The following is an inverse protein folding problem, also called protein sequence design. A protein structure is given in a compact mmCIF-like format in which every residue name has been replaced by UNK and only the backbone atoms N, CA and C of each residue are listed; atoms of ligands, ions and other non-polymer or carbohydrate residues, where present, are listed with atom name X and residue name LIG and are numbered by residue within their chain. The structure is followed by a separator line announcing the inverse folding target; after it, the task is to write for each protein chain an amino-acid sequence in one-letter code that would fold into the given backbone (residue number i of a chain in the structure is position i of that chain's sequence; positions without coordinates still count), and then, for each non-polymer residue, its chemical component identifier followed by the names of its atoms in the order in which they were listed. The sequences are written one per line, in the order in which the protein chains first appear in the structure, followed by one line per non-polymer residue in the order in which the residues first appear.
data_IF_513877516293
#
_entry.id   IF_513877516293
#
_cell.length_a   1.000
_cell.length_b   1.000
_cell.length_c   1.000
_cell.angle_alpha   90.00
_cell.angle_beta   90.00
_cell.angle_gamma   90.00
#
_symmetry.space_group_name_H-M   'P 1'
#
loop_
_entity.id
_entity.type
_entity.pdbx_description
1 polymer ?
#
# COMPACT_ATOMS: atom_id res chain seq x y z
N UNK A 1 9.92 -3.17 12.52
CA UNK A 1 9.66 -4.32 13.66
C UNK A 1 8.64 -4.47 13.84
N UNK A 2 8.07 -5.64 13.14
CA UNK A 2 6.24 -5.76 14.16
C UNK A 2 6.61 -6.57 15.72
N UNK A 3 5.88 -5.65 16.61
CA UNK A 3 5.78 -5.39 17.86
C UNK A 3 4.61 -6.96 18.18
N UNK A 4 5.14 -7.97 18.90
CA UNK A 4 4.24 -9.22 18.87
C UNK A 4 2.78 -9.25 19.71
N UNK A 5 1.67 -9.80 19.02
CA UNK A 5 0.50 -8.95 19.96
C UNK A 5 0.60 -9.30 21.49
N UNK A 6 1.52 -10.25 21.76
CA UNK A 6 1.75 -10.94 23.36
C UNK A 6 2.58 -10.25 24.08
N UNK A 7 3.42 -8.93 23.35
CA UNK A 7 4.36 -8.50 24.14
C UNK A 7 3.99 -8.02 25.19
N UNK A 8 5.02 -8.55 26.62
CA UNK A 8 4.60 -8.48 28.08
C UNK A 8 3.76 -8.80 28.57
N UNK A 9 2.90 -9.94 27.67
CA UNK A 9 2.27 -11.40 28.30
C UNK A 9 3.24 -12.43 29.00
N UNK A 10 2.79 -13.12 30.15
CA UNK A 10 3.26 -14.61 30.60
C UNK A 10 2.64 -15.36 30.14
N UNK A 11 3.55 -16.28 28.64
CA UNK A 11 2.68 -17.75 28.14
C UNK A 11 3.47 -18.36 28.52
N UNK A 12 4.38 -18.62 28.90
CA UNK A 12 5.32 -19.06 29.01
C UNK A 12 5.20 -20.38 30.27
N UNK A 13 4.68 -21.55 30.93
CA UNK A 13 4.53 -22.48 32.14
C UNK A 13 6.18 -22.53 32.88
N UNK A 14 6.13 -22.22 34.15
CA UNK A 14 7.37 -22.25 35.14
C UNK A 14 7.56 -24.04 34.81
N UNK A 15 8.72 -24.14 35.04
CA UNK A 15 9.30 -26.04 34.50
C UNK A 15 9.41 -26.35 35.38
N UNK A 16 8.95 -27.87 35.02
CA UNK A 16 8.83 -28.76 36.15
C UNK A 16 9.71 -29.38 37.61
N UNK A 17 10.98 -28.60 37.38
CA UNK A 17 11.86 -28.38 38.01
C UNK A 17 11.48 -27.27 39.07
N UNK A 18 10.31 -26.61 39.37
CA UNK A 18 10.41 -25.50 40.02
C UNK A 18 8.95 -25.89 41.15
N UNK A 19 8.72 -27.38 41.07
CA UNK A 19 7.77 -28.15 41.36
C UNK A 19 5.70 -28.37 40.92
N UNK A 20 5.59 -29.41 41.40
CA UNK A 20 4.29 -30.03 40.82
C UNK A 20 2.88 -29.51 41.28
N UNK A 21 3.10 -28.40 41.53
CA UNK A 21 1.98 -27.48 42.72
C UNK A 21 0.91 -26.62 41.48
N UNK A 22 1.67 -26.56 40.32
CA UNK A 22 0.96 -25.62 39.31
C UNK A 22 0.73 -26.57 38.27
N UNK A 23 1.11 -28.02 38.55
CA UNK A 23 0.49 -29.01 37.29
C UNK A 23 -0.71 -30.17 37.48
N UNK A 24 -1.54 -29.92 37.01
CA UNK A 24 -3.16 -30.11 37.61
C UNK A 24 -3.62 -31.46 36.58
N UNK A 25 -3.78 -32.50 37.52
CA UNK A 25 -4.25 -34.34 37.08
C UNK A 25 -5.46 -33.63 36.50
N UNK A 26 -6.32 -32.45 36.68
CA UNK A 26 -7.80 -32.29 35.76
C UNK A 26 -7.61 -31.04 34.88
N UNK A 27 -8.31 -29.93 34.70
CA UNK A 27 -8.81 -29.01 33.63
C UNK A 27 -7.96 -27.96 33.94
N UNK A 28 -7.14 -27.74 35.61
CA UNK A 28 -6.26 -26.94 35.31
C UNK A 28 -6.93 -25.76 36.09
N UNK A 29 -8.38 -25.96 36.43
CA UNK A 29 -9.05 -24.77 36.70
C UNK A 29 -8.61 -24.43 38.26
N UNK A 30 -9.26 -23.50 39.06
CA UNK A 30 -9.13 -23.57 40.36
C UNK A 30 -10.03 -24.09 41.33
N UNK A 31 -8.89 -24.68 42.02
CA UNK A 31 -9.32 -25.68 42.98
C UNK A 31 -8.96 -27.46 42.51
N UNK A 32 -8.79 -27.14 41.20
CA UNK A 32 -8.63 -28.89 40.36
C UNK A 32 -7.49 -29.48 41.38
N UNK A 33 -7.10 -30.81 41.69
CA UNK A 33 -6.11 -31.73 41.97
C UNK A 33 -4.96 -30.83 41.53
N UNK A 34 -3.67 -31.60 41.77
CA UNK A 34 -2.18 -31.24 41.46
C UNK A 34 -1.61 -32.47 41.67
N UNK A 35 -0.68 -32.30 41.07
CA UNK A 35 0.40 -33.42 40.99
C UNK A 35 1.62 -33.21 42.25
N UNK A 36 0.94 -32.10 43.04
CA UNK A 36 1.75 -32.00 44.34
C UNK A 36 1.57 -33.05 45.02
N UNK A 37 2.47 -33.54 45.79
CA UNK A 37 2.41 -35.48 46.38
C UNK A 37 2.03 -35.88 46.23
N UNK A 38 1.74 -35.75 44.68
CA UNK A 38 0.65 -37.21 44.00
C UNK A 38 1.91 -38.34 43.96
N UNK A 39 1.79 -39.74 44.50
CA UNK A 39 2.56 -40.51 44.87
C UNK A 39 3.05 -41.05 43.68
N UNK A 40 2.31 -40.93 42.12
CA UNK A 40 2.68 -41.30 40.85
C UNK A 40 3.20 -40.36 40.29
N UNK A 41 3.89 -39.11 40.62
CA UNK A 41 4.14 -37.90 39.78
C UNK A 41 5.84 -37.57 40.74
N UNK A 42 7.02 -37.74 39.97
CA UNK A 42 8.22 -37.28 40.63
C UNK A 42 8.73 -36.49 39.61
N UNK A 43 9.71 -35.25 40.17
CA UNK A 43 10.14 -34.27 39.90
C UNK A 43 11.83 -35.00 39.31
N UNK A 44 12.74 -35.05 38.22
CA UNK A 44 13.60 -35.46 37.77
C UNK A 44 14.31 -34.27 37.62
N UNK A 45 15.53 -33.84 38.64
CA UNK A 45 16.60 -32.80 38.19
C UNK A 45 17.63 -32.99 36.86
N UNK A 46 17.50 -34.14 36.84
CA UNK A 46 19.03 -34.38 35.56
C UNK A 46 18.74 -35.66 35.03
N UNK A 47 17.22 -36.08 33.89
CA UNK A 47 17.44 -36.54 33.20
C UNK A 47 18.44 -35.78 31.50
N UNK A 48 18.86 -37.36 30.82
CA UNK A 48 19.47 -37.26 30.03
C UNK A 48 19.35 -36.24 28.64
N UNK A 49 17.90 -36.59 28.30
CA UNK A 49 17.31 -35.77 27.17
C UNK A 49 16.85 -34.61 27.58
N UNK A 50 16.15 -34.52 28.73
CA UNK A 50 15.27 -33.26 29.23
C UNK A 50 16.18 -32.47 29.85
N UNK A 51 17.10 -33.15 30.95
CA UNK A 51 17.56 -31.97 32.20
C UNK A 51 16.47 -32.08 33.39
N UNK A 52 15.86 -31.39 33.48
CA UNK A 52 14.60 -31.10 33.86
C UNK A 52 13.03 -31.59 33.13
N UNK A 53 12.47 -33.02 34.18
CA UNK A 53 11.58 -33.35 34.14
C UNK A 53 10.62 -33.86 34.76
N UNK A 54 9.19 -33.96 34.27
CA UNK A 54 7.89 -34.58 35.11
C UNK A 54 8.33 -36.31 34.79
N UNK A 55 8.55 -36.96 36.10
CA UNK A 55 8.00 -38.71 35.41
C UNK A 55 6.79 -39.23 36.33
N UNK A 56 6.46 -39.45 35.21
CA UNK A 56 4.45 -39.82 35.62
C UNK A 56 4.56 -41.18 35.13
N UNK A 57 3.31 -42.03 36.77
CA UNK A 57 2.67 -43.33 36.04
C UNK A 57 1.78 -42.93 35.77
N UNK A 58 1.18 -43.83 34.19
CA UNK A 58 -0.56 -43.48 33.70
C UNK A 58 -1.14 -44.77 34.83
N UNK A 59 -2.29 -44.16 35.16
CA UNK A 59 -3.36 -44.81 36.22
C UNK A 59 -4.51 -44.97 35.71
N UNK A 60 -4.68 -43.66 34.93
CA UNK A 60 -6.23 -43.06 34.25
C UNK A 60 -6.30 -43.22 32.89
N UNK A 61 -7.40 -44.00 32.46
CA UNK A 61 -8.12 -43.94 30.74
C UNK A 61 -7.50 -42.71 29.93
N UNK A 62 -7.65 -41.70 30.51
CA UNK A 62 -6.92 -40.25 30.00
C UNK A 62 -5.86 -39.29 30.89
N UNK A 63 -4.93 -39.58 31.91
CA UNK A 63 -4.08 -39.05 32.38
C UNK A 63 -4.06 -37.45 31.87
N UNK A 64 -4.44 -36.70 32.76
CA UNK A 64 -4.58 -35.51 32.43
C UNK A 64 -3.37 -34.40 33.07
N UNK A 65 -2.83 -33.63 32.48
CA UNK A 65 -1.17 -32.90 33.03
C UNK A 65 -2.04 -31.31 32.30
N UNK A 66 -2.51 -30.49 32.79
CA UNK A 66 -2.26 -29.00 32.43
C UNK A 66 -1.92 -28.33 33.62
N UNK A 67 -1.45 -27.02 32.68
CA UNK A 67 -0.64 -25.95 33.71
C UNK A 67 -2.04 -25.00 34.37
N UNK A 68 -2.06 -24.75 35.54
CA UNK A 68 -2.95 -24.14 35.75
C UNK A 68 -3.35 -22.57 36.57
N UNK A 69 -1.94 -21.94 35.50
CA UNK A 69 -2.22 -20.82 34.87
C UNK A 69 -3.08 -20.40 33.67
N UNK A 70 -3.93 -18.70 33.83
CA UNK A 70 -4.28 -18.54 32.67
C UNK A 70 -4.03 -17.91 32.01
N UNK A 71 -3.15 -18.85 31.13
CA UNK A 71 -2.82 -18.40 29.46
C UNK A 71 -3.58 -17.48 28.78
N UNK A 72 -3.16 -16.07 28.81
CA UNK A 72 -3.94 -15.44 27.43
C UNK A 72 -4.26 -15.56 26.45
N UNK A 73 -5.19 -15.71 25.92
CA UNK A 73 -5.82 -15.86 24.28
C UNK A 73 -6.34 -14.52 23.79
N UNK A 74 -5.40 -13.27 23.50
CA UNK A 74 -6.35 -12.49 22.98
C UNK A 74 -6.83 -12.34 21.84
N UNK A 75 -7.46 -12.21 21.02
CA UNK A 75 -8.10 -11.49 19.89
C UNK A 75 -7.63 -11.85 18.62
N UNK A 76 -6.62 -12.55 17.75
CA UNK A 76 -5.77 -12.68 16.27
C UNK A 76 -4.92 -13.16 16.70
N UNK A 77 -4.26 -13.92 17.97
CA UNK A 77 -3.24 -14.44 18.81
C UNK A 77 -3.49 -15.94 17.85
N UNK A 78 -2.30 -16.68 17.39
CA UNK A 78 -2.09 -18.13 17.39
C UNK A 78 -1.35 -18.33 18.17
N UNK A 79 -1.15 -19.16 19.10
CA UNK A 79 -0.73 -19.93 20.37
C UNK A 79 -0.22 -21.14 19.40
N UNK A 80 1.47 -21.37 19.70
CA UNK A 80 1.63 -23.21 19.81
C UNK A 80 2.27 -23.55 21.33
N UNK A 81 1.39 -24.43 21.28
CA UNK A 81 1.72 -25.26 22.52
C UNK A 81 2.95 -26.66 22.21
N UNK A 82 3.90 -26.85 22.76
CA UNK A 82 4.64 -28.19 22.61
C UNK A 82 4.64 -28.86 24.26
N UNK A 83 5.59 -30.25 23.72
CA UNK A 83 6.00 -30.86 24.47
C UNK A 83 7.07 -32.44 23.91
N UNK A 84 7.66 -32.36 24.84
CA UNK A 84 8.54 -33.67 24.46
C UNK A 84 8.47 -34.37 25.51
N UNK A 85 8.20 -36.55 25.44
CA UNK A 85 7.99 -36.91 25.84
C UNK A 85 8.06 -38.35 25.43
N UNK A 86 8.84 -38.68 26.70
CA UNK A 86 9.38 -40.77 26.22
C UNK A 86 8.93 -41.55 27.23
N UNK A 87 8.78 -42.54 26.86
CA UNK A 87 8.25 -43.65 27.48
C UNK A 87 9.55 -44.55 28.52
N UNK A 88 9.49 -44.72 29.53
CA UNK A 88 10.60 -45.55 30.06
C UNK A 88 10.31 -47.27 30.54
N UNK A 89 9.40 -47.60 30.53
CA UNK A 89 8.65 -48.49 31.22
C UNK A 89 7.20 -48.89 31.31
N UNK A 90 6.60 -50.35 31.16
CA UNK A 90 5.25 -51.16 30.98
C UNK A 90 4.59 -50.14 29.77
N UNK A 91 3.12 -50.21 29.75
CA UNK A 91 2.48 -49.87 28.67
C UNK A 91 2.77 -48.66 28.24
N UNK A 92 2.56 -49.08 26.64
CA UNK A 92 3.11 -47.77 25.61
C UNK A 92 1.59 -46.61 25.61
N UNK A 93 1.43 -45.66 25.90
CA UNK A 93 0.50 -44.48 26.61
C UNK A 93 0.72 -43.35 24.74
N UNK A 94 -0.48 -43.18 23.95
CA UNK A 94 -0.49 -42.05 23.67
C UNK A 94 -0.55 -40.56 24.03
N UNK A 95 0.40 -39.75 23.33
CA UNK A 95 0.60 -38.55 23.79
C UNK A 95 -0.65 -37.24 22.97
N UNK A 96 -1.08 -35.89 23.30
CA UNK A 96 -1.32 -35.22 23.05
C UNK A 96 -1.34 -34.04 22.77
N UNK A 97 -1.38 -32.77 22.59
CA UNK A 97 -1.69 -31.71 23.31
C UNK A 97 -3.12 -31.09 23.40
N UNK A 98 -3.87 -31.20 24.96
CA UNK A 98 -4.72 -31.06 25.19
C UNK A 98 -5.13 -29.86 26.57
N UNK A 99 -6.19 -29.22 25.90
CA UNK A 99 -6.68 -27.88 26.57
C UNK A 99 -8.31 -27.54 27.03
N UNK A 100 -8.13 -26.37 27.97
CA UNK A 100 -9.40 -26.32 28.25
C UNK A 100 -9.66 -24.56 27.93
N UNK A 101 -10.81 -24.24 27.25
CA UNK A 101 -11.07 -22.86 27.08
C UNK A 101 -11.75 -22.35 27.88
N UNK A 102 -11.15 -20.88 28.91
CA UNK A 102 -12.22 -20.34 29.20
C UNK A 102 -12.44 -18.25 28.83
N UNK A 103 -13.50 -18.22 29.46
CA UNK A 103 -14.08 -17.16 29.42
C UNK A 103 -14.13 -16.37 30.12
N UNK A 104 -14.41 -14.88 30.19
CA UNK A 104 -14.01 -13.76 31.07
C UNK A 104 -15.06 -14.22 32.53
N UNK A 105 -15.88 -14.94 32.75
CA UNK A 105 -16.54 -15.39 33.29
C UNK A 105 -15.99 -16.41 34.39
N UNK A 106 -14.39 -17.02 33.80
CA UNK A 106 -13.90 -18.40 34.55
C UNK A 106 -15.05 -19.29 34.13
N UNK A 107 -15.70 -19.80 33.48
CA UNK A 107 -16.41 -20.27 32.94
C UNK A 107 -15.83 -21.60 31.83
N UNK A 108 -16.19 -22.42 31.48
CA UNK A 108 -16.15 -24.00 30.03
C UNK A 108 -16.33 -22.88 28.87
N UNK A 109 -15.99 -22.85 27.86
CA UNK A 109 -16.03 -22.33 26.84
C UNK A 109 -16.82 -24.30 25.94
N UNK A 110 -17.70 -24.58 26.22
CA UNK A 110 -17.70 -25.72 25.05
C UNK A 110 -18.18 -25.71 24.20
N UNK A 111 -17.89 -26.92 23.18
CA UNK A 111 -17.92 -26.99 21.95
C UNK A 111 -16.64 -27.22 20.70
N UNK A 112 -15.91 -26.50 21.41
CA UNK A 112 -14.65 -26.80 20.70
C UNK A 112 -13.41 -27.63 21.00
N UNK A 113 -12.90 -27.57 19.64
CA UNK A 113 -11.69 -28.83 20.01
C UNK A 113 -11.07 -27.92 20.18
N UNK A 114 -10.31 -28.90 21.83
CA UNK A 114 -9.60 -28.99 22.75
C UNK A 114 -8.28 -29.66 22.97
N UNK A 115 -8.47 -30.67 22.13
CA UNK A 115 -7.57 -31.55 21.61
C UNK A 115 -6.61 -31.97 20.24
N UNK A 116 -5.76 -31.96 20.28
CA UNK A 116 -4.98 -31.64 18.78
C UNK A 116 -4.02 -33.06 18.54
N UNK A 117 -3.39 -33.40 17.31
CA UNK A 117 -3.40 -34.91 17.27
C UNK A 117 -2.57 -35.66 17.86
N UNK A 118 -2.84 -36.99 18.08
CA UNK A 118 -2.47 -37.87 19.07
C UNK A 118 -1.22 -38.88 18.36
N UNK A 119 0.01 -38.96 19.04
CA UNK A 119 0.98 -39.43 19.01
C UNK A 119 1.23 -40.68 19.56
N UNK A 120 1.43 -41.63 19.16
CA UNK A 120 1.72 -43.34 19.94
C UNK A 120 3.18 -43.33 20.01
N UNK A 121 3.22 -43.55 21.39
CA UNK A 121 4.85 -43.39 21.69
C UNK A 121 5.08 -45.48 21.46
N UNK A 122 6.18 -45.80 20.45
CA UNK A 122 6.71 -47.01 19.80
C UNK A 122 7.45 -47.69 20.69
N UNK A 123 8.54 -47.10 21.47
CA UNK A 123 9.87 -47.50 21.96
C UNK A 123 9.90 -46.82 23.29
N UNK A 124 10.51 -47.70 24.05
CA UNK A 124 11.52 -46.76 25.30
C UNK A 124 12.55 -45.76 25.18
N UNK A 125 12.79 -44.96 25.80
CA UNK A 125 13.68 -43.62 25.71
C UNK A 125 13.82 -43.14 24.27
N UNK A 126 12.27 -43.59 23.16
CA UNK A 126 12.91 -42.65 22.19
C UNK A 126 11.82 -41.33 22.31
N UNK A 127 12.39 -40.36 22.18
CA UNK A 127 12.02 -38.88 22.55
C UNK A 127 11.15 -38.80 21.25
N UNK A 128 9.73 -38.24 21.86
CA UNK A 128 8.77 -37.69 20.77
C UNK A 128 7.82 -36.41 21.09
N UNK A 129 8.41 -35.57 20.21
CA UNK A 129 7.54 -34.08 20.62
C UNK A 129 6.15 -34.26 19.53
N UNK A 130 5.14 -33.61 20.84
CA UNK A 130 4.15 -33.29 20.32
C UNK A 130 3.71 -32.18 20.01
N UNK A 131 2.98 -31.64 19.44
CA UNK A 131 2.56 -30.02 19.33
C UNK A 131 1.02 -29.56 18.41
N UNK A 132 0.65 -28.78 18.63
CA UNK A 132 -0.50 -28.38 18.58
C UNK A 132 -0.95 -26.73 18.52
N UNK A 133 -1.37 -26.18 17.46
CA UNK A 133 -1.84 -24.48 17.30
C UNK A 133 -3.19 -24.45 17.47
N UNK A 134 -3.33 -23.10 18.51
CA UNK A 134 -4.34 -22.70 19.40
C UNK A 134 -4.61 -21.10 18.45
N UNK A 135 -6.23 -21.27 18.16
CA UNK A 135 -6.33 -19.44 17.62
C UNK A 135 -7.56 -19.07 17.37
N UNK A 136 -7.98 -18.00 17.38
CA UNK A 136 -9.19 -17.44 16.90
C UNK A 136 -9.93 -17.77 15.62
N UNK A 137 -9.12 -18.02 15.22
CA UNK A 137 -9.54 -18.28 13.42
C UNK A 137 -9.24 -19.27 12.72
N UNK A 138 -10.04 -19.75 11.96
CA UNK A 138 -9.43 -21.09 10.81
C UNK A 138 -8.43 -20.95 10.31
N UNK A 139 -7.27 -21.36 9.94
CA UNK A 139 -6.65 -21.51 9.37
C UNK A 139 -5.33 -22.50 9.09
N UNK A 140 -4.88 -22.60 8.01
CA UNK A 140 -4.23 -23.79 7.19
C UNK A 140 -3.12 -24.58 8.74
N UNK A 141 -3.41 -25.25 9.26
CA UNK A 141 -2.18 -25.97 10.14
C UNK A 141 -2.78 -25.53 11.29
N UNK A 142 -3.84 -24.59 11.84
CA UNK A 142 -4.35 -24.61 13.13
C UNK A 142 -5.52 -25.71 13.47
N UNK A 143 -5.09 -26.00 14.64
CA UNK A 143 -5.76 -27.60 15.33
C UNK A 143 -6.66 -27.34 16.19
N UNK A 144 -6.35 -26.17 16.94
CA UNK A 144 -7.80 -25.47 17.86
C UNK A 144 -8.33 -24.19 17.78
N UNK A 145 -9.12 -24.39 16.91
CA UNK A 145 -9.79 -23.58 16.62
C UNK A 145 -10.99 -22.57 17.36
N UNK A 146 -10.53 -22.08 18.18
CA UNK A 146 -11.49 -21.12 19.30
C UNK A 146 -12.42 -20.27 19.15
N UNK A 147 -12.47 -19.65 18.08
CA UNK A 147 -13.17 -18.35 18.00
C UNK A 147 -12.92 -17.23 19.08
N UNK A 148 -13.48 -16.20 19.46
CA UNK A 148 -13.23 -15.06 20.43
C UNK A 148 -13.68 -14.98 21.43
N UNK A 149 -14.69 -16.43 21.81
CA UNK A 149 -15.35 -16.48 22.75
C UNK A 149 -14.64 -16.90 23.94
N UNK A 150 -13.27 -17.80 24.24
CA UNK A 150 -11.87 -18.07 25.19
C UNK A 150 -11.04 -16.87 25.10
N UNK A 151 -10.62 -16.44 26.33
CA UNK A 151 -10.17 -15.04 26.17
C UNK A 151 -8.97 -15.78 27.32
N UNK A 152 -8.49 -17.10 27.23
CA UNK A 152 -7.57 -17.48 28.19
C UNK A 152 -7.69 -19.72 28.19
N UNK A 153 -6.70 -19.89 28.45
CA UNK A 153 -6.33 -21.21 28.28
C UNK A 153 -5.86 -21.79 29.25
N UNK A 154 -6.26 -23.27 30.07
CA UNK A 154 -5.06 -23.77 30.74
C UNK A 154 -4.65 -25.03 29.25
N UNK A 155 -3.66 -25.02 29.86
CA UNK A 155 -2.82 -25.73 28.12
C UNK A 155 -1.93 -26.82 28.75
N UNK A 156 -1.85 -28.05 28.12
CA UNK A 156 -0.84 -29.15 28.55
C UNK A 156 -0.48 -30.34 27.68
N UNK A 157 -1.07 -31.48 28.54
CA UNK A 157 -1.29 -32.68 27.13
C UNK A 157 -2.27 -33.53 28.12
N UNK A 158 -2.55 -34.45 26.96
CA UNK A 158 -3.29 -35.88 27.68
C UNK A 158 -2.24 -37.14 27.67
N UNK A 159 -2.20 -38.32 28.02
CA UNK A 159 -1.77 -39.64 27.58
C UNK A 159 -3.21 -40.18 28.11
N UNK A 160 -3.10 -40.72 26.81
CA UNK A 160 -4.63 -41.22 26.41
C UNK A 160 -4.13 -42.79 26.22
N UNK A 161 -4.80 -44.13 26.46
CA UNK A 161 -4.67 -45.79 25.88
C UNK A 161 -4.10 -46.34 27.47
N UNK A 162 -3.60 -47.50 26.97
CA UNK A 162 -3.26 -48.35 28.15
C UNK A 162 -2.67 -47.89 29.56
N UNK A 163 -3.48 -48.12 30.21
CA UNK A 163 -2.70 -47.46 31.74
C UNK A 163 -1.23 -48.69 32.44
N UNK A 164 -0.68 -47.67 33.53
CA UNK A 164 0.78 -48.92 33.68
C UNK A 164 1.92 -48.57 33.23
N UNK A 165 2.26 -47.63 32.14
CA UNK A 165 3.29 -46.90 31.56
C UNK A 165 3.77 -45.74 32.48
N UNK A 166 5.02 -46.00 32.27
CA UNK A 166 6.02 -44.35 32.94
C UNK A 166 6.68 -44.31 31.79
N UNK A 167 6.02 -42.71 31.72
CA UNK A 167 6.78 -41.44 31.00
C UNK A 167 7.15 -40.29 31.43
N UNK A 168 8.49 -40.33 30.99
CA UNK A 168 8.91 -38.60 31.24
C UNK A 168 8.40 -37.39 30.24
N UNK A 169 8.24 -36.68 30.91
CA UNK A 169 7.87 -35.44 30.30
C UNK A 169 8.68 -33.83 30.56
N UNK A 170 9.26 -33.26 29.45
CA UNK A 170 9.76 -32.17 29.13
C UNK A 170 8.92 -31.32 29.25
N UNK A 171 9.26 -29.85 30.15
CA UNK A 171 8.70 -28.64 30.05
C UNK A 171 7.40 -28.32 29.19
N UNK A 172 6.57 -28.01 29.29
CA UNK A 172 5.48 -27.38 28.48
C UNK A 172 6.24 -26.05 27.85
N UNK A 173 6.05 -25.94 26.40
CA UNK A 173 6.75 -24.64 25.85
C UNK A 173 5.12 -24.16 25.11
N UNK A 174 4.53 -22.72 25.35
CA UNK A 174 4.28 -22.34 24.59
C UNK A 174 4.52 -21.04 24.47
N UNK A 175 4.37 -20.91 22.81
CA UNK A 175 4.68 -19.61 22.23
C UNK A 175 3.92 -18.64 21.23
N UNK A 176 4.14 -17.40 21.25
CA UNK A 176 3.29 -17.03 19.95
C UNK A 176 4.07 -16.81 18.91
N UNK A 177 3.28 -17.52 18.08
CA UNK A 177 3.55 -17.62 16.37
C UNK A 177 2.28 -17.13 15.43
N UNK A 178 2.10 -15.72 16.26
CA UNK A 178 0.78 -15.04 15.33
C UNK A 178 1.54 -14.49 14.09
N UNK A 179 2.89 -14.36 14.50
CA UNK A 179 3.67 -13.56 12.88
C UNK A 179 4.00 -14.63 11.46
N UNK A 180 3.73 -15.92 11.94
CA UNK A 180 3.71 -16.60 11.02
C UNK A 180 2.78 -16.78 10.07
N UNK A 181 1.34 -16.19 10.60
CA UNK A 181 0.05 -15.77 9.98
C UNK A 181 -0.02 -14.34 9.57
N UNK A 182 1.13 -13.43 9.63
CA UNK A 182 0.70 -12.37 9.34
C UNK A 182 0.36 -11.91 7.80
N UNK A 183 1.05 -12.39 6.73
CA UNK A 183 1.44 -12.42 5.31
C UNK A 183 -0.25 -12.91 4.90
N UNK A 184 -1.01 -13.45 5.38
CA UNK A 184 -2.22 -13.53 4.74
C UNK A 184 -3.64 -13.03 6.16
N UNK A 185 -2.65 -12.37 6.84
CA UNK A 185 -3.82 -11.28 7.31
C UNK A 185 -3.61 -9.91 7.37
N UNK A 186 -2.59 -9.27 6.51
CA UNK A 186 -2.23 -8.32 5.78
C UNK A 186 -2.68 -8.44 4.47
N UNK A 187 -3.75 -7.71 3.77
CA UNK A 187 -3.87 -7.64 2.41
C UNK A 187 -3.34 -6.59 2.07
N UNK A 188 -1.87 -6.76 2.07
CA UNK A 188 -1.06 -5.62 1.24
C UNK A 188 -0.06 -5.86 1.12
N UNK A 189 0.26 -5.69 -0.45
CA UNK A 189 2.10 -5.99 -1.56
C UNK A 189 2.63 -4.93 -0.80
N UNK A 190 3.37 -4.97 0.06
CA UNK A 190 4.84 -3.81 0.46
C UNK A 190 5.67 -4.15 -0.89
N UNK A 191 5.81 -2.79 -1.58
CA UNK A 191 6.85 -2.78 -2.59
C UNK A 191 8.25 -2.98 -2.64
N UNK A 192 8.17 -2.86 -1.27
CA UNK A 192 9.97 -3.39 -0.55
C UNK A 192 10.10 -5.00 -0.58
N UNK A 193 9.40 -5.40 -0.05
CA UNK A 193 9.03 -6.93 -0.45
C UNK A 193 9.90 -7.18 -1.61
N UNK A 194 9.67 -6.37 -2.88
CA UNK A 194 9.96 -6.92 -4.00
C UNK A 194 11.41 -5.61 -4.32
N UNK A 195 12.13 -5.13 -3.50
CA UNK A 195 13.30 -4.93 -3.88
C UNK A 195 13.02 -3.34 -4.52
N UNK A 196 12.22 -2.52 -3.70
CA UNK A 196 12.58 -1.38 -3.87
C UNK A 196 13.01 -0.81 -2.41
N UNK A 197 13.90 0.31 -2.87
CA UNK A 197 14.64 0.70 -1.55
C UNK A 197 14.18 1.73 -0.91
N UNK A 198 13.72 2.88 -2.25
CA UNK A 198 12.63 4.09 -1.48
C UNK A 198 13.28 5.26 -1.44
N UNK A 199 15.17 5.41 -1.07
CA UNK A 199 16.65 6.06 -1.16
C UNK A 199 16.49 7.51 -2.32
N UNK A 200 15.39 7.28 -3.25
CA UNK A 200 15.39 8.49 -4.17
C UNK A 200 16.17 8.49 -5.08
N UNK A 201 17.02 7.65 -5.68
CA UNK A 201 18.35 7.22 -6.13
C UNK A 201 18.30 6.67 -7.32
N UNK A 202 17.79 5.11 -6.39
CA UNK A 202 17.83 3.73 -7.31
C UNK A 202 16.77 3.74 -7.84
N UNK A 203 16.58 3.82 -9.11
CA UNK A 203 15.71 2.72 -10.00
C UNK A 203 14.59 1.85 -9.37
N UNK A 204 13.43 1.99 -8.81
CA UNK A 204 12.61 1.08 -8.12
C UNK A 204 11.41 0.84 -8.76
N UNK A 205 11.42 1.14 -10.00
CA UNK A 205 10.43 0.82 -11.39
C UNK A 205 9.95 -0.65 -11.59
N UNK A 206 11.20 -1.83 -11.81
CA UNK A 206 10.52 -2.84 -11.78
C UNK A 206 10.07 -3.29 -9.92
N UNK A 207 10.30 -2.72 -9.26
CA UNK A 207 9.64 -3.63 -7.66
C UNK A 207 8.50 -2.91 -7.88
N UNK A 208 7.78 -1.93 -8.51
CA UNK A 208 6.68 -1.60 -8.07
C UNK A 208 5.44 -2.54 -8.80
N UNK A 209 6.14 -2.83 -10.15
CA UNK A 209 5.74 -3.95 -11.09
C UNK A 209 5.28 -5.64 -10.78
N UNK A 210 6.74 -5.76 -9.95
CA UNK A 210 6.20 -7.38 -9.13
C UNK A 210 5.50 -7.26 -7.97
N UNK A 211 5.18 -5.88 -7.49
CA UNK A 211 4.24 -5.80 -6.36
C UNK A 211 3.11 -6.02 -6.74
N UNK A 212 2.87 -5.01 -8.18
CA UNK A 212 1.41 -5.22 -8.97
C UNK A 212 1.46 -6.53 -8.82
N UNK A 213 1.66 -7.21 -9.78
CA UNK A 213 1.61 -8.54 -10.45
C UNK A 213 1.22 -9.62 -8.91
N UNK A 214 2.14 -9.57 -7.91
CA UNK A 214 2.26 -10.86 -6.99
C UNK A 214 0.51 -9.99 -5.75
N UNK A 215 0.49 -8.63 -5.81
CA UNK A 215 -0.79 -8.30 -5.12
C UNK A 215 -2.38 -9.02 -5.55
N UNK A 216 -2.24 -9.41 -6.75
CA UNK A 216 -3.22 -9.97 -7.17
C UNK A 216 -4.69 -10.03 -6.36
N UNK A 217 -5.35 -8.61 -7.04
CA UNK A 217 -6.32 -7.84 -6.51
C UNK A 217 -6.21 -6.74 -5.26
N UNK A 218 -4.85 -7.18 -4.50
CA UNK A 218 -4.35 -6.75 -2.74
C UNK A 218 -3.95 -5.50 -3.11
N UNK A 219 -4.47 -4.61 -1.64
CA UNK A 219 -3.49 -3.18 -1.79
C UNK A 219 -1.93 -3.72 -2.14
N UNK A 220 -1.60 -2.58 -2.78
CA UNK A 220 -0.17 -2.13 -3.06
C UNK A 220 0.65 -1.20 -2.20
N UNK A 221 1.08 -1.31 -0.92
CA UNK A 221 1.76 -0.36 -0.33
C UNK A 221 2.74 0.30 -0.67
N UNK A 222 3.12 1.55 -0.67
CA UNK A 222 4.28 2.19 -0.59
C UNK A 222 4.62 2.86 0.43
N UNK A 223 5.64 2.64 1.29
CA UNK A 223 6.17 2.71 2.67
C UNK A 223 6.74 4.16 2.33
N UNK A 224 6.68 4.94 3.93
CA UNK A 224 7.44 5.80 4.13
C UNK A 224 9.20 6.00 3.15
N UNK A 225 9.46 7.02 2.42
CA UNK A 225 10.52 6.97 1.32
C UNK A 225 10.58 7.37 0.19
N UNK A 226 11.50 7.79 -0.73
CA UNK A 226 10.87 8.62 -1.96
C UNK A 226 11.89 7.54 -2.92
N UNK A 227 11.04 6.78 -3.58
CA UNK A 227 10.96 6.08 -4.31
C UNK A 227 10.96 7.04 -6.11
N UNK A 228 12.31 6.48 -6.72
CA UNK A 228 12.68 7.20 -8.27
C UNK A 228 12.23 5.78 -9.55
N UNK A 229 11.22 6.14 -10.36
CA UNK A 229 10.59 5.48 -11.26
C UNK A 229 11.25 5.95 -12.49
N UNK A 230 12.47 5.34 -13.28
CA UNK A 230 12.78 5.41 -14.44
C UNK A 230 12.55 4.95 -14.89
N UNK A 231 11.65 3.65 -15.27
CA UNK A 231 10.41 3.63 -16.57
C UNK A 231 9.11 3.49 -16.15
N UNK A 232 8.15 3.53 -17.25
CA UNK A 232 6.47 3.46 -17.01
C UNK A 232 6.19 2.06 -16.34
N UNK A 233 5.27 2.72 -15.51
CA UNK A 233 4.77 1.96 -14.66
C UNK A 233 3.13 2.22 -14.36
N UNK A 234 2.53 0.85 -14.76
CA UNK A 234 1.17 0.45 -14.11
C UNK A 234 0.96 0.27 -13.54
N UNK A 235 0.18 0.18 -12.44
CA UNK A 235 -0.48 -0.71 -11.32
C UNK A 235 -1.89 -0.98 -11.28
N UNK A 236 -2.16 -1.35 -11.41
CA UNK A 236 -3.94 -2.46 -11.82
C UNK A 236 -4.36 -2.85 -10.73
N UNK A 237 -3.34 -2.50 -9.42
CA UNK A 237 -4.16 -3.40 -8.14
C UNK A 237 -4.21 -1.51 -7.50
N UNK A 238 -5.06 -1.18 -6.08
CA UNK A 238 -5.30 -0.37 -5.33
C UNK A 238 -4.05 0.05 -4.40
N UNK A 239 -3.52 1.47 -4.23
CA UNK A 239 -2.38 1.75 -4.36
C UNK A 239 -2.48 2.60 -2.95
N UNK A 240 -1.83 2.68 -2.07
CA UNK A 240 -1.35 3.39 -0.89
C UNK A 240 0.07 3.66 -0.97
N UNK A 241 -0.19 5.13 -0.78
CA UNK A 241 0.84 5.88 -0.60
C UNK A 241 1.33 6.58 0.73
N UNK A 242 2.30 5.74 1.52
CA UNK A 242 2.96 6.35 2.71
C UNK A 242 3.98 7.46 2.00
N UNK A 243 4.83 7.02 1.71
CA UNK A 243 6.23 7.76 0.83
C UNK A 243 5.85 7.98 -0.40
N UNK A 244 6.93 9.14 -0.83
CA UNK A 244 6.81 9.55 -2.45
C UNK A 244 7.19 9.25 -4.07
N UNK A 245 6.51 9.25 -4.52
CA UNK A 245 7.31 8.84 -5.84
C UNK A 245 7.95 10.10 -6.40
N UNK A 246 9.63 10.18 -7.48
CA UNK A 246 9.63 10.82 -8.71
C UNK A 246 9.83 9.99 -9.71
N UNK A 247 9.58 11.12 -10.84
CA UNK A 247 9.66 10.34 -12.46
C UNK A 247 9.83 11.25 -12.96
N UNK A 248 11.07 11.58 -14.22
CA UNK A 248 10.72 12.42 -15.33
C UNK A 248 9.73 12.37 -15.58
N UNK A 249 9.63 13.72 -16.21
CA UNK A 249 8.36 14.37 -17.26
C UNK A 249 7.59 13.40 -17.90
N UNK A 250 9.15 12.16 -18.97
CA UNK A 250 8.16 11.67 -19.95
C UNK A 250 7.79 9.83 -19.27
N UNK A 251 8.25 9.67 -17.99
CA UNK A 251 7.84 8.82 -17.31
C UNK A 251 6.41 8.76 -16.94
N UNK A 252 5.87 7.82 -17.09
CA UNK A 252 4.41 7.68 -16.47
C UNK A 252 4.29 6.96 -15.70
N UNK A 253 3.06 7.31 -14.23
CA UNK A 253 2.75 6.15 -13.64
C UNK A 253 1.51 6.36 -13.69
N UNK A 254 0.97 5.38 -14.01
CA UNK A 254 -0.80 5.17 -14.20
C UNK A 254 -0.93 4.38 -13.05
N UNK A 255 -2.03 4.88 -12.81
CA UNK A 255 -2.76 4.14 -11.58
C UNK A 255 -4.25 3.71 -12.08
N UNK A 256 -5.12 2.14 -12.42
CA UNK A 256 -6.26 1.71 -12.93
C UNK A 256 -7.25 1.75 -11.25
N UNK A 257 -6.83 1.69 -10.53
CA UNK A 257 -7.71 1.56 -9.41
C UNK A 257 -7.85 2.88 -8.52
N UNK A 258 -7.18 3.78 -8.34
CA UNK A 258 -6.92 4.70 -7.75
C UNK A 258 -6.64 6.25 -9.09
N UNK A 259 -7.53 6.24 -9.49
CA UNK A 259 -7.83 7.11 -10.82
C UNK A 259 -8.10 8.28 -10.32
N UNK A 260 -7.29 9.16 -9.24
CA UNK A 260 -8.12 10.40 -8.75
C UNK A 260 -6.64 11.09 -8.62
N UNK A 261 -6.65 13.15 -8.31
CA UNK A 261 -5.72 13.39 -7.93
C UNK A 261 -5.40 13.36 -6.53
N UNK A 262 -6.29 13.34 -5.81
CA UNK A 262 -5.89 12.76 -4.22
C UNK A 262 -4.88 11.66 -4.30
N UNK A 263 -5.22 10.50 -4.64
CA UNK A 263 -4.07 9.35 -5.39
C UNK A 263 -2.71 10.03 -5.54
N UNK A 264 -2.83 10.66 -6.63
CA UNK A 264 -1.34 11.42 -7.81
C UNK A 264 -0.48 12.21 -6.31
N UNK A 265 -1.57 13.20 -5.99
CA UNK A 265 -0.73 14.01 -4.69
C UNK A 265 -0.05 13.30 -3.78
N UNK A 266 -0.52 12.24 -3.26
CA UNK A 266 -0.35 11.23 -2.13
C UNK A 266 1.12 10.43 -2.83
N UNK A 267 1.20 10.25 -4.25
CA UNK A 267 2.03 9.82 -4.67
C UNK A 267 3.12 11.07 -4.95
N UNK A 268 3.06 11.65 -5.49
CA UNK A 268 3.99 12.56 -5.94
C UNK A 268 4.54 13.91 -5.15
N UNK A 269 3.58 14.01 -3.60
CA UNK A 269 3.76 15.40 -3.10
C UNK A 269 3.54 16.43 -3.38
N UNK A 270 3.37 17.12 -4.18
CA UNK A 270 3.62 18.29 -5.49
C UNK A 270 2.17 18.05 -5.77
N UNK A 271 1.14 19.41 -5.42
CA UNK A 271 -0.23 19.01 -6.37
C UNK A 271 0.18 19.42 -7.90
N UNK A 272 0.98 20.31 -8.71
CA UNK A 272 1.45 20.66 -10.10
C UNK A 272 1.92 19.28 -10.57
N UNK A 273 3.01 18.94 -9.87
CA UNK A 273 3.22 17.73 -10.69
C UNK A 273 2.40 16.22 -11.03
N UNK A 274 1.79 15.97 -9.43
CA UNK A 274 0.71 15.18 -9.55
C UNK A 274 -0.49 15.49 -10.76
N UNK A 275 -1.25 16.42 -10.92
CA UNK A 275 -1.97 16.86 -11.89
C UNK A 275 -1.44 16.75 -13.14
N UNK A 276 -0.04 17.03 -13.54
CA UNK A 276 0.52 16.69 -15.03
C UNK A 276 0.55 15.19 -15.01
N UNK A 277 1.02 14.59 -13.98
CA UNK A 277 0.99 13.22 -14.24
C UNK A 277 -0.05 12.11 -14.30
N UNK A 278 -1.05 12.66 -13.67
CA UNK A 278 -2.60 12.18 -13.92
C UNK A 278 -3.02 12.85 -15.11
N UNK A 279 -2.86 13.58 -15.63
CA UNK A 279 -3.33 13.78 -17.01
C UNK A 279 -2.34 13.41 -18.34
N UNK A 280 -1.42 13.40 -17.76
CA UNK A 280 -0.21 12.35 -18.72
C UNK A 280 -0.74 10.96 -18.58
N UNK A 281 -1.45 9.99 -17.65
CA UNK A 281 -2.17 8.87 -17.80
C UNK A 281 -3.85 9.18 -18.22
N UNK A 282 -4.12 10.35 -18.00
CA UNK A 282 -5.63 10.10 -18.30
C UNK A 282 -5.79 10.17 -20.33
N UNK A 283 -4.40 10.32 -20.99
CA UNK A 283 -4.65 10.40 -22.11
C UNK A 283 -3.63 9.31 -22.41
N UNK A 284 -3.35 8.56 -22.03
CA UNK A 284 -2.40 7.18 -22.22
C UNK A 284 -3.10 6.24 -21.38
N UNK A 285 -3.71 5.84 -22.21
CA UNK A 285 -4.63 4.62 -21.47
C UNK A 285 -4.91 4.00 -19.84
N UNK A 286 -5.25 5.37 -19.13
CA UNK A 286 -5.83 4.83 -17.61
C UNK A 286 -6.76 4.12 -17.58
N UNK A 287 -7.46 3.52 -18.56
CA UNK A 287 -8.60 2.82 -18.48
C UNK A 287 -10.18 4.12 -17.77
N UNK A 288 -9.61 4.87 -17.78
CA UNK A 288 -10.58 5.65 -17.62
C UNK A 288 -10.68 7.11 -18.53
N UNK A 289 -12.13 7.81 -18.60
CA UNK A 289 -12.75 8.34 -19.23
C UNK A 289 -12.54 9.73 -18.92
N UNK A 290 -12.43 9.80 -17.12
CA UNK A 290 -12.42 11.08 -16.56
C UNK A 290 -11.01 11.14 -15.70
N UNK A 291 -10.38 12.37 -15.19
CA UNK A 291 -9.80 12.51 -14.15
C UNK A 291 -10.75 13.44 -12.97
N UNK A 292 -10.90 12.79 -11.44
CA UNK A 292 -11.70 13.30 -10.12
C UNK A 292 -10.45 13.83 -9.44
N UNK A 293 -10.59 15.41 -9.80
CA UNK A 293 -9.80 16.08 -8.47
C UNK A 293 -10.49 16.11 -7.02
N UNK A 294 -11.63 15.63 -7.07
CA UNK A 294 -11.65 14.96 -5.44
C UNK A 294 -11.96 16.17 -4.48
N UNK A 295 -12.08 17.39 -5.49
CA UNK A 295 -12.57 18.83 -4.63
C UNK A 295 -11.02 19.43 -4.25
N UNK A 296 -10.33 18.70 -4.68
CA UNK A 296 -8.43 19.57 -4.78
C UNK A 296 -8.64 20.84 -5.13
N UNK A 297 -7.98 21.82 -4.72
CA UNK A 297 -7.55 22.97 -5.12
C UNK A 297 -5.82 22.93 -5.21
N UNK A 298 -5.71 23.03 -6.92
CA UNK A 298 -3.88 23.28 -6.95
C UNK A 298 -3.52 24.93 -7.37
N UNK A 299 -2.72 24.86 -6.73
CA UNK A 299 -1.77 26.01 -6.31
C UNK A 299 -0.91 26.55 -7.69
N UNK A 300 -1.39 27.17 -8.64
CA UNK A 300 -0.45 27.28 -9.62
C UNK A 300 0.32 28.62 -9.49
N UNK A 301 1.58 28.63 -9.91
CA UNK A 301 2.58 29.87 -9.82
C UNK A 301 2.73 30.11 -11.39
N UNK A 302 2.41 29.29 -11.87
CA UNK A 302 2.37 29.57 -13.85
C UNK A 302 1.68 28.87 -14.48
N UNK A 303 1.54 29.07 -15.90
CA UNK A 303 0.80 27.96 -16.37
C UNK A 303 0.72 26.67 -16.96
N UNK A 304 0.17 25.87 -16.87
CA UNK A 304 0.32 24.60 -17.12
C UNK A 304 0.06 24.35 -19.06
N UNK A 305 1.42 24.19 -19.67
CA UNK A 305 1.48 23.96 -20.60
C UNK A 305 1.13 22.31 -20.71
N UNK A 306 0.06 21.89 -21.07
CA UNK A 306 -1.18 20.71 -21.13
C UNK A 306 -0.51 19.56 -22.04
N UNK A 307 0.25 20.25 -23.59
CA UNK A 307 0.70 19.54 -24.74
C UNK A 307 1.77 18.19 -24.20
N UNK A 308 2.68 19.88 -22.86
CA UNK A 308 3.98 19.20 -22.49
C UNK A 308 4.21 18.36 -21.43
N UNK A 309 2.47 18.44 -20.77
CA UNK A 309 2.44 17.47 -20.02
C UNK A 309 2.03 16.24 -20.08
N UNK A 310 1.50 16.19 -20.92
CA UNK A 310 0.85 14.76 -22.11
C UNK A 310 2.54 14.27 -22.42
N UNK A 311 3.68 14.86 -22.84
CA UNK A 311 4.40 14.59 -23.60
C UNK A 311 4.51 14.01 -25.35
N UNK A 312 3.94 12.94 -25.23
CA UNK A 312 3.94 12.00 -25.78
C UNK A 312 2.33 12.35 -27.14
N UNK A 313 1.94 13.06 -26.52
CA UNK A 313 0.50 12.92 -27.42
C UNK A 313 0.02 14.58 -28.20
N UNK A 314 -0.28 14.46 -29.20
CA UNK A 314 0.32 16.12 -30.29
C UNK A 314 -1.31 15.70 -30.83
N UNK A 315 -2.30 14.64 -30.82
CA UNK A 315 -3.59 14.90 -31.26
C UNK A 315 -4.09 13.93 -30.88
N UNK A 316 -5.55 13.96 -29.95
CA UNK A 316 -6.38 13.45 -29.07
C UNK A 316 -8.19 13.60 -29.64
N UNK A 317 -9.15 12.67 -29.88
CA UNK A 317 -9.95 12.99 -30.16
C UNK A 317 -10.99 11.81 -29.51
N UNK A 318 -10.91 11.33 -28.47
CA UNK A 318 -11.49 10.02 -28.06
C UNK A 318 -12.40 11.52 -26.25
N UNK A 319 -13.14 10.92 -25.74
CA UNK A 319 -13.76 11.69 -24.95
C UNK A 319 -12.86 11.72 -23.44
N UNK A 320 -12.46 12.72 -22.74
CA UNK A 320 -12.06 12.35 -21.40
C UNK A 320 -12.13 13.89 -20.70
N UNK A 321 -12.37 14.00 -19.03
CA UNK A 321 -12.56 14.92 -18.38
C UNK A 321 -11.80 15.15 -17.88
N UNK A 322 -11.88 15.98 -16.88
CA UNK A 322 -11.37 16.84 -15.96
C UNK A 322 -12.33 17.02 -15.04
N UNK A 323 -12.90 17.01 -13.98
CA UNK A 323 -14.17 17.01 -12.64
C UNK A 323 -13.64 17.48 -11.31
N UNK A 324 -14.66 18.23 -10.82
CA UNK A 324 -14.73 18.28 -9.08
C UNK A 324 -13.20 18.80 -8.37
N UNK A 325 -12.88 20.45 -9.33
CA UNK A 325 -11.09 20.86 -8.67
C UNK A 325 -11.89 22.43 -9.20
N UNK A 326 -10.22 22.97 -8.20
CA UNK A 326 -10.24 24.41 -8.77
C UNK A 326 -8.95 24.72 -8.88
N UNK A 327 -8.83 25.27 -9.65
CA UNK A 327 -7.16 26.57 -9.82
C UNK A 327 -7.18 27.76 -9.42
N UNK A 328 -5.92 27.76 -8.31
CA UNK A 328 -5.63 28.87 -7.74
C UNK A 328 -4.59 29.45 -8.41
N UNK A 329 -4.42 30.59 -8.60
CA UNK A 329 -3.50 31.49 -9.55
C UNK A 329 -2.27 32.47 -8.17
N UNK A 330 -1.14 31.19 -7.89
CA UNK A 330 -0.58 32.46 -6.91
C UNK A 330 0.25 33.23 -7.65
N UNK A 331 -0.02 34.80 -7.36
CA UNK A 331 0.56 35.78 -7.74
C UNK A 331 2.40 35.68 -7.75
N UNK A 332 2.86 36.12 -8.89
CA UNK A 332 4.23 36.15 -9.33
C UNK A 332 4.53 36.24 -10.70
N UNK A 333 5.50 36.12 -11.08
CA UNK A 333 6.34 36.45 -12.72
C UNK A 333 5.84 35.47 -13.30
N UNK A 334 5.92 34.26 -12.85
CA UNK A 334 5.68 33.31 -13.71
C UNK A 334 3.90 33.28 -14.72
N UNK A 335 3.56 34.19 -14.43
CA UNK A 335 2.22 35.43 -14.96
C UNK A 335 2.22 36.24 -15.82
N UNK A 336 3.62 36.43 -16.08
CA UNK A 336 3.55 37.95 -16.88
C UNK A 336 3.32 37.80 -18.02
N UNK A 337 2.73 39.16 -18.84
CA UNK A 337 2.35 38.64 -20.05
C UNK A 337 3.57 38.94 -20.99
N UNK A 338 4.25 38.10 -21.81
CA UNK A 338 4.94 38.00 -22.69
C UNK A 338 4.74 39.53 -23.64
N UNK A 339 5.68 40.15 -23.99
CA UNK A 339 5.40 41.19 -24.67
C UNK A 339 6.69 41.54 -25.42
N UNK A 340 6.43 41.18 -27.25
CA UNK A 340 7.70 41.77 -28.08
C UNK A 340 7.15 42.66 -28.89
N UNK A 341 7.48 43.30 -29.23
CA UNK A 341 8.03 44.36 -30.71
C UNK A 341 8.87 43.92 -31.68
N UNK A 342 7.99 43.55 -33.05
CA UNK A 342 8.97 43.47 -34.25
C UNK A 342 8.40 43.98 -35.17
N UNK A 343 9.44 44.23 -35.70
CA UNK A 343 8.79 44.78 -37.34
C UNK A 343 8.73 44.01 -38.24
N UNK A 344 7.53 44.07 -39.09
CA UNK A 344 7.20 42.76 -40.26
C UNK A 344 6.52 43.63 -41.38
N UNK A 345 6.70 42.88 -42.45
CA UNK A 345 5.61 43.22 -43.60
C UNK A 345 5.00 42.23 -43.69
N UNK A 346 3.54 43.17 -44.51
CA UNK A 346 1.51 42.36 -44.54
C UNK A 346 1.89 42.68 -45.92
N UNK A 347 0.94 41.77 -47.02
CA UNK A 347 0.90 41.69 -48.06
C UNK A 347 -0.61 41.54 -48.00
N UNK A 348 -1.74 42.32 -48.91
CA UNK A 348 -3.14 41.36 -48.98
C UNK A 348 -2.90 40.64 -49.47
N UNK A 349 -2.42 40.31 -50.83
CA UNK A 349 -2.23 38.86 -51.12
C UNK A 349 -1.95 37.80 -50.66
N UNK A 350 -1.53 37.26 -49.64
CA UNK A 350 -0.92 36.74 -48.51
C UNK A 350 -1.81 37.19 -46.61
N UNK A 351 -3.01 37.47 -46.93
CA UNK A 351 -3.65 38.64 -45.92
C UNK A 351 -3.75 37.85 -44.64
N UNK A 352 -3.05 36.58 -44.17
CA UNK A 352 -2.84 35.83 -43.41
C UNK A 352 -1.68 35.63 -42.73
N UNK A 353 -0.48 36.27 -43.60
CA UNK A 353 1.09 35.92 -43.28
C UNK A 353 1.60 37.01 -42.91
N UNK A 354 2.47 37.34 -41.51
CA UNK A 354 3.20 38.17 -41.43
C UNK A 354 4.44 38.10 -42.47
N UNK A 355 5.41 38.59 -43.11
CA UNK A 355 6.61 38.04 -43.72
C UNK A 355 8.00 39.47 -43.68
N UNK A 356 9.35 39.04 -43.22
CA UNK A 356 10.46 39.57 -42.55
C UNK A 356 9.78 39.95 -41.80
N UNK A 357 9.73 39.32 -40.94
CA UNK A 357 9.72 39.19 -39.21
C UNK A 357 10.35 39.03 -38.64
N UNK A 358 11.25 40.50 -38.31
CA UNK A 358 12.52 40.24 -37.24
C UNK A 358 12.28 39.54 -35.90
N UNK A 359 13.16 39.08 -35.07
CA UNK A 359 13.45 38.18 -34.21
C UNK A 359 12.05 37.21 -34.23
N UNK A 360 11.83 36.42 -35.22
CA UNK A 360 10.26 35.43 -34.33
C UNK A 360 10.73 34.63 -33.75
N UNK A 361 11.69 34.40 -33.33
CA UNK A 361 12.06 33.46 -32.38
C UNK A 361 11.46 33.85 -30.66
N UNK A 362 11.45 34.57 -30.84
CA UNK A 362 10.78 35.46 -29.61
C UNK A 362 9.57 35.69 -29.64
N UNK A 363 8.96 35.88 -30.40
CA UNK A 363 7.65 35.70 -30.93
C UNK A 363 6.56 34.54 -30.27
N UNK A 364 6.01 34.21 -29.37
CA UNK A 364 5.23 33.27 -28.76
C UNK A 364 3.82 32.99 -29.29
N UNK A 365 3.39 31.66 -29.89
CA UNK A 365 2.16 31.48 -30.55
C UNK A 365 1.49 31.56 -29.65
N UNK A 366 -0.28 32.22 -30.44
CA UNK A 366 -1.38 32.82 -29.20
C UNK A 366 -0.99 33.75 -28.82
N UNK A 367 0.00 34.32 -28.85
CA UNK A 367 0.24 36.17 -28.85
C UNK A 367 -0.69 36.99 -29.56
N UNK A 368 -1.67 37.74 -28.55
CA UNK A 368 -2.05 38.94 -29.31
C UNK A 368 -1.13 39.60 -29.92
N UNK A 369 -1.83 40.42 -31.49
CA UNK A 369 -1.17 41.13 -32.29
C UNK A 369 -1.69 42.17 -32.11
N UNK A 370 -0.76 43.08 -31.75
CA UNK A 370 -1.57 44.91 -31.62
C UNK A 370 -0.68 45.83 -32.84
N UNK A 371 -1.24 47.01 -33.37
CA UNK A 371 -0.69 47.86 -34.30
C UNK A 371 -1.55 47.92 -35.65
N UNK A 372 -1.40 49.03 -35.83
CA UNK A 372 -2.38 49.85 -36.89
C UNK A 372 -2.65 48.97 -37.88
N UNK A 373 -3.86 48.88 -38.31
CA UNK A 373 -4.75 48.09 -39.23
C UNK A 373 -5.04 46.46 -38.62
N UNK A 374 -4.78 46.35 -37.31
CA UNK A 374 -4.99 44.92 -36.89
C UNK A 374 -6.06 44.98 -36.30
N UNK A 375 -7.22 44.14 -36.30
CA UNK A 375 -8.64 43.85 -35.40
C UNK A 375 -7.96 43.41 -34.08
N UNK A 376 -9.51 43.76 -33.42
CA UNK A 376 -9.21 43.54 -31.64
C UNK A 376 -8.50 41.72 -31.76
N UNK A 377 -9.04 40.70 -32.57
CA UNK A 377 -8.97 39.73 -32.00
C UNK A 377 -8.07 39.12 -32.73
N UNK A 378 -7.13 39.30 -33.38
CA UNK A 378 -5.35 39.15 -34.11
C UNK A 378 -4.36 38.27 -33.38
N UNK A 379 -4.46 36.29 -33.97
CA UNK A 379 -3.64 36.15 -32.73
C UNK A 379 -2.22 35.71 -33.80
N UNK A 380 -1.59 35.21 -33.47
CA UNK A 380 -0.21 34.27 -33.83
C UNK A 380 -0.75 33.04 -33.71
N UNK A 381 -0.86 32.48 -34.86
CA UNK A 381 -1.82 31.09 -35.28
C UNK A 381 -0.40 30.13 -35.05
N UNK A 382 0.92 30.56 -35.77
CA UNK A 382 2.08 29.66 -35.84
C UNK A 382 3.32 30.61 -36.54
N UNK A 383 4.58 29.83 -36.53
CA UNK A 383 5.45 30.97 -36.72
C UNK A 383 6.23 29.82 -37.64
N UNK A 384 7.45 30.55 -38.30
CA UNK A 384 8.24 29.77 -39.17
C UNK A 384 9.32 30.60 -38.67
N UNK A 385 10.34 29.93 -37.81
CA UNK A 385 11.74 30.90 -37.78
C UNK A 385 12.61 30.98 -38.81
N UNK A 386 13.23 29.94 -39.30
CA UNK A 386 13.71 29.76 -40.59
C UNK A 386 13.65 30.75 -42.18
N UNK A 387 12.14 30.54 -41.99
CA UNK A 387 11.10 31.77 -43.24
C UNK A 387 11.17 33.29 -42.93
N UNK A 388 11.40 33.51 -41.85
CA UNK A 388 10.72 34.80 -40.79
C UNK A 388 9.31 35.06 -40.94
N UNK A 389 8.55 33.85 -40.88
CA UNK A 389 7.20 34.33 -41.24
C UNK A 389 6.17 33.52 -40.12
N UNK A 390 4.81 34.55 -39.64
CA UNK A 390 4.05 34.10 -38.77
C UNK A 390 2.61 33.84 -39.46
N UNK A 391 2.00 33.30 -39.38
CA UNK A 391 0.57 33.22 -40.00
C UNK A 391 -0.52 33.90 -39.06
N UNK A 392 -1.69 34.18 -39.18
CA UNK A 392 -2.40 35.41 -38.50
C UNK A 392 -3.87 34.53 -38.39
N UNK A 393 -4.72 34.32 -37.66
CA UNK A 393 -5.48 33.62 -37.14
C UNK A 393 -6.64 34.46 -37.99
N UNK A 394 -6.59 35.59 -38.34
CA UNK A 394 -7.81 37.27 -39.39
C UNK A 394 -6.94 37.96 -40.18
N UNK A 395 -7.34 38.13 -41.14
CA UNK A 395 -6.57 39.47 -41.85
C UNK A 395 -6.38 40.82 -41.22
N UNK A 396 -5.64 41.80 -41.70
CA UNK A 396 -5.71 43.07 -41.47
C UNK A 396 -6.02 43.98 -41.79
N UNK A 397 -6.79 45.40 -41.34
CA UNK A 397 -7.30 46.44 -42.06
C UNK A 397 -6.24 47.57 -42.23
N UNK A 398 -5.99 47.75 -43.71
CA UNK A 398 -5.64 49.00 -43.65
C UNK A 398 -4.09 49.22 -42.75
N UNK A 399 -3.43 48.20 -42.33
CA UNK A 399 -1.82 48.17 -41.93
C UNK A 399 -0.82 48.45 -43.06
N UNK A 400 0.01 49.37 -42.65
CA UNK A 400 1.34 50.24 -43.64
C UNK A 400 2.13 48.42 -44.21
N UNK A 401 2.88 48.86 -44.84
CA UNK A 401 3.21 47.87 -46.22
C UNK A 401 4.32 47.51 -45.36
N UNK A 402 5.23 48.17 -44.31
CA UNK A 402 6.05 47.48 -43.60
C UNK A 402 5.50 48.25 -42.21
N UNK A 403 5.75 47.77 -41.12
CA UNK A 403 5.56 48.55 -39.45
C UNK A 403 6.02 47.53 -38.43
N UNK A 404 5.51 48.11 -37.30
CA UNK A 404 6.56 47.55 -36.30
C UNK A 404 4.72 47.17 -35.32
N UNK A 405 4.54 45.68 -35.05
CA UNK A 405 3.48 45.16 -34.82
C UNK A 405 4.10 44.59 -32.96
N UNK A 406 3.57 44.63 -32.33
CA UNK A 406 3.62 44.18 -30.81
C UNK A 406 2.68 43.19 -30.40
N UNK A 407 3.18 41.93 -30.03
CA UNK A 407 2.77 40.60 -29.87
C UNK A 407 2.65 40.45 -28.23
N UNK A 408 1.40 40.47 -27.88
CA UNK A 408 1.23 40.35 -26.32
C UNK A 408 0.92 38.65 -25.90
N UNK A 409 1.77 37.63 -25.21
CA UNK A 409 1.01 36.81 -24.82
C UNK A 409 0.32 36.47 -23.36
N UNK A 410 -0.85 36.70 -23.75
CA UNK A 410 -1.53 36.21 -22.46
C UNK A 410 -1.17 35.09 -21.79
N UNK A 411 -1.01 34.91 -20.13
CA UNK A 411 -1.02 33.40 -19.82
C UNK A 411 -2.08 33.32 -18.99
N UNK A 412 -2.24 31.44 -19.48
CA UNK A 412 -3.54 30.87 -19.12
C UNK A 412 -2.89 29.47 -17.79
N UNK A 413 -4.13 29.30 -16.89
CA UNK A 413 -4.32 28.45 -15.83
C UNK A 413 -3.84 27.06 -16.81
N UNK A 414 -4.54 26.70 -17.67
CA UNK A 414 -4.07 25.40 -18.89
C UNK A 414 -4.03 26.08 -19.89
N UNK A 415 -2.56 25.77 -20.57
CA UNK A 415 -2.26 26.16 -21.84
C UNK A 415 -2.61 25.11 -23.37
N UNK A 416 -3.50 24.82 -23.43
CA UNK A 416 -3.29 23.52 -24.79
C UNK A 416 -3.25 24.10 -25.96
N UNK A 417 -2.08 25.01 -26.03
CA UNK A 417 -1.58 25.55 -27.54
C UNK A 417 -0.95 24.68 -28.29
N UNK A 418 -0.19 23.79 -27.34
CA UNK A 418 0.40 22.92 -27.85
C UNK A 418 -0.19 21.76 -28.79
N UNK A 419 -1.44 21.12 -28.74
CA UNK A 419 -2.30 20.24 -29.13
C UNK A 419 -2.12 20.42 -30.58
N UNK A 420 -1.75 19.94 -31.95
CA UNK A 420 -2.38 19.91 -33.01
C UNK A 420 -3.57 19.58 -33.35
N UNK A 421 -4.39 18.82 -31.99
CA UNK A 421 -5.50 18.96 -32.26
C UNK A 421 -6.19 17.89 -31.08
N UNK A 422 -7.41 18.68 -30.19
CA UNK A 422 -7.89 18.50 -29.16
C UNK A 422 -9.47 18.13 -29.43
N UNK A 423 -10.00 17.62 -29.45
CA UNK A 423 -11.33 16.92 -29.84
C UNK A 423 -12.02 16.30 -28.34
N UNK A 424 -13.17 16.72 -27.70
CA UNK A 424 -14.36 16.25 -27.13
C UNK A 424 -13.21 16.33 -25.28
N UNK A 425 -12.47 17.33 -25.44
CA UNK A 425 -12.17 17.66 -23.97
C UNK A 425 -13.28 18.28 -23.55
N UNK A 426 -13.19 18.07 -22.34
CA UNK A 426 -14.07 18.48 -21.36
C UNK A 426 -13.64 19.05 -19.55
N UNK A 427 -14.00 19.97 -19.48
CA UNK A 427 -13.64 20.87 -18.03
C UNK A 427 -15.21 20.88 -17.42
N UNK A 428 -15.31 19.97 -16.29
CA UNK A 428 -16.69 19.66 -15.29
C UNK A 428 -16.38 20.48 -13.81
N UNK A 429 -17.41 21.05 -13.53
CA UNK A 429 -17.30 21.21 -11.98
C UNK A 429 -16.06 21.93 -11.40
N UNK A 430 -15.30 22.69 -12.31
CA UNK A 430 -13.76 22.71 -12.12
C UNK A 430 -13.74 24.65 -12.02
N UNK A 431 -13.10 24.96 -10.59
CA UNK A 431 -13.66 26.45 -10.94
C UNK A 431 -12.16 27.45 -11.09
N UNK A 432 -11.99 28.48 -11.64
CA UNK A 432 -10.79 28.92 -11.70
C UNK A 432 -10.83 30.23 -11.39
N UNK A 433 -9.41 30.07 -10.25
CA UNK A 433 -9.51 31.64 -8.86
C UNK A 433 -8.45 32.33 -9.91
N UNK A 434 -8.24 33.08 -10.58
CA UNK A 434 -7.35 33.45 -11.24
C UNK A 434 -7.05 34.99 -11.04
N UNK A 435 -7.77 35.55 -10.14
CA UNK A 435 -6.98 36.91 -9.76
C UNK A 435 -6.65 38.12 -10.19
N UNK A 436 -7.29 38.21 -11.17
CA UNK A 436 -7.34 39.38 -12.41
C UNK A 436 -5.69 39.35 -13.08
N UNK A 437 -4.60 38.05 -12.75
CA UNK A 437 -3.67 37.42 -13.20
C UNK A 437 -3.19 37.05 -14.38
N UNK A 438 -4.38 35.79 -14.33
CA UNK A 438 -4.01 35.06 -15.65
C UNK A 438 -5.70 34.70 -16.23
N UNK A 439 -5.71 34.68 -17.83
CA UNK A 439 -6.83 33.85 -18.18
C UNK A 439 -7.23 32.39 -17.81
N UNK A 440 -8.52 31.86 -18.08
CA UNK A 440 -8.38 30.42 -17.67
C UNK A 440 -7.77 29.40 -18.36
N UNK A 441 -8.75 29.04 -19.82
CA UNK A 441 -8.24 28.25 -20.49
C UNK A 441 -7.93 28.96 -22.03
N UNK A 442 -6.74 28.35 -22.51
CA UNK A 442 -6.28 28.49 -23.94
C UNK A 442 -6.41 27.36 -24.60
N UNK A 443 -7.85 27.46 -25.54
CA UNK A 443 -8.07 25.94 -26.54
C UNK A 443 -6.65 25.72 -27.28
N UNK A 444 -7.02 24.66 -27.62
CA UNK A 444 -6.10 23.81 -28.69
C UNK A 444 -6.95 24.87 -30.06
N UNK A 445 -5.89 24.48 -31.17
CA UNK A 445 -6.44 25.14 -32.45
C UNK A 445 -7.18 24.24 -33.14
#
# INVERSE_FOLDING_TARGET
MNKAITDGLLLMPPPFTNGLGVWSSEDGTPGSATYANDPNAAVVSADADFGGALELVKVQSTQRLRYTGETPLLPGTYLRIRAKVKALAGNLPSVRIAAWAGRGTQDHVGGLTETGPSVQLTGYGDVVEVSAIVGSGQRTGVDLVWGTEPIFGHFGLDLTGPTGGIVRIDDVVIEDITSAFLRDLIDVADVRDYGALGDGVTDDSAAFEAADVASGGRTILVPEGTYRLASHVTLDNPVRFVGTVTADAATRLVLRQNFDLPSYISAFGDEVVAFKKAFQALLNNADHESLDMGGRRIELEAPIEMAAAADNVGSYEIRRVIRNGQFNVRSGAGWDVGSVTSQASYSASEAKTLRNVQNVANIEVGALVVGKGVGREVYVRSKNVGAGTLSLSQPLYGPDATQSYTFKRFRYALDFIGFSKLSKFTLSDIEFQLDGKASGVMMAP
#
